data_IF_138523278948
#
_entry.id   IF_138523278948
#
_cell.length_a   1.000
_cell.length_b   1.000
_cell.length_c   1.000
_cell.angle_alpha   90.00
_cell.angle_beta   90.00
_cell.angle_gamma   90.00
#
_symmetry.space_group_name_H-M   'P 1'
#
loop_
_entity.id
_entity.type
_entity.pdbx_description
1 polymer ?
#
# COMPACT_ATOMS: atom_id res chain seq x y z
N UNK A 1 -7.75 -27.06 -15.52
CA UNK A 1 -8.50 -27.39 -13.81
C UNK A 1 -9.51 -27.95 -14.53
N UNK A 2 -9.94 -29.59 -14.07
CA UNK A 2 -11.13 -30.35 -14.55
C UNK A 2 -12.62 -29.24 -14.16
N UNK A 3 -12.19 -28.22 -13.53
CA UNK A 3 -13.59 -27.02 -13.19
C UNK A 3 -13.76 -26.14 -13.98
N UNK A 4 -13.53 -26.10 -15.35
CA UNK A 4 -14.42 -25.76 -16.22
C UNK A 4 -14.23 -23.71 -16.36
N UNK A 5 -13.01 -23.35 -16.30
CA UNK A 5 -13.17 -21.75 -16.09
C UNK A 5 -12.14 -21.40 -17.29
N UNK A 6 -12.83 -21.08 -18.29
CA UNK A 6 -12.03 -20.46 -19.13
C UNK A 6 -11.33 -18.59 -19.19
N UNK A 7 -10.02 -18.74 -17.82
CA UNK A 7 -9.56 -17.74 -17.77
C UNK A 7 -8.30 -18.03 -17.50
N UNK A 8 -7.34 -17.09 -18.44
CA UNK A 8 -5.95 -17.61 -17.71
C UNK A 8 -5.69 -16.64 -16.61
N UNK A 9 -5.69 -17.61 -15.44
CA UNK A 9 -5.33 -17.23 -13.91
C UNK A 9 -3.75 -16.65 -13.95
N UNK A 10 -3.12 -15.66 -14.46
CA UNK A 10 -1.85 -15.17 -13.76
C UNK A 10 -1.92 -14.69 -12.16
N UNK A 11 -1.86 -16.02 -11.09
CA UNK A 11 -1.42 -15.34 -10.21
C UNK A 11 -0.70 -15.06 -10.10
N UNK A 12 -0.62 -13.63 -9.01
CA UNK A 12 0.46 -12.56 -9.40
C UNK A 12 1.67 -13.59 -9.24
N UNK A 13 2.77 -12.57 -10.22
CA UNK A 13 4.04 -12.93 -10.44
C UNK A 13 4.77 -12.52 -9.01
N UNK A 14 5.08 -13.54 -8.19
CA UNK A 14 5.73 -13.59 -6.74
C UNK A 14 6.80 -12.73 -6.48
N UNK A 15 6.96 -11.17 -7.28
CA UNK A 15 8.30 -10.45 -6.74
C UNK A 15 8.55 -10.37 -5.37
N UNK A 16 9.07 -11.17 -4.41
CA UNK A 16 9.66 -10.71 -3.03
C UNK A 16 10.65 -9.32 -2.89
N UNK A 17 9.72 -8.68 -2.74
CA UNK A 17 10.72 -7.60 -2.39
C UNK A 17 9.70 -6.90 -0.95
N UNK A 18 9.21 -7.70 -0.47
CA UNK A 18 8.66 -6.76 1.21
C UNK A 18 9.35 -7.69 2.48
N UNK A 19 10.01 -7.23 3.16
CA UNK A 19 10.35 -7.07 4.66
C UNK A 19 9.11 -7.10 5.60
N UNK A 20 8.48 -8.29 6.15
CA UNK A 20 7.54 -8.22 7.13
C UNK A 20 7.59 -6.84 7.99
N UNK A 21 6.66 -5.72 7.90
CA UNK A 21 6.82 -4.51 9.07
C UNK A 21 5.63 -5.30 10.24
N UNK A 22 6.65 -4.50 11.45
CA UNK A 22 6.23 -4.93 13.03
C UNK A 22 5.38 -3.37 13.24
N UNK A 23 4.44 -3.26 13.39
CA UNK A 23 4.24 -1.96 14.47
C UNK A 23 2.63 -2.24 15.42
N UNK A 24 3.34 -1.52 16.81
CA UNK A 24 2.63 -1.90 17.75
C UNK A 24 2.00 -3.32 18.49
N UNK A 25 2.70 -4.43 17.48
CA UNK A 25 2.79 -5.94 18.01
C UNK A 25 1.71 -6.53 16.57
N UNK A 26 1.25 -5.67 15.72
CA UNK A 26 0.89 -5.92 14.36
C UNK A 26 1.86 -5.99 13.76
N UNK A 27 1.79 -7.60 13.07
CA UNK A 27 2.51 -7.42 11.81
C UNK A 27 1.57 -7.42 10.37
N UNK A 28 2.32 -6.72 9.29
CA UNK A 28 1.44 -6.46 8.01
C UNK A 28 3.13 -6.24 7.05
N UNK A 29 2.87 -6.75 5.52
CA UNK A 29 3.40 -6.44 4.31
C UNK A 29 3.00 -5.42 3.91
N UNK A 30 3.59 -4.23 3.37
CA UNK A 30 3.64 -3.30 2.63
C UNK A 30 2.95 -3.30 1.55
N UNK A 31 2.74 -4.91 1.01
CA UNK A 31 1.99 -5.57 -0.39
C UNK A 31 0.11 -5.25 -0.11
N UNK A 32 0.20 -5.37 1.16
CA UNK A 32 -1.28 -5.27 2.04
C UNK A 32 -1.66 -3.73 1.51
N UNK A 33 -0.75 -3.02 2.16
CA UNK A 33 -1.41 -1.64 1.94
C UNK A 33 -1.93 -1.40 0.28
N UNK A 34 -0.64 -1.67 0.05
CA UNK A 34 -0.71 -1.72 -1.78
C UNK A 34 -2.18 -2.26 -2.48
N UNK A 35 -2.64 -3.07 -1.58
CA UNK A 35 -3.57 -3.76 -1.97
C UNK A 35 -5.00 -3.41 -2.35
N UNK A 36 -5.25 -2.83 -0.85
CA UNK A 36 -5.63 -1.54 -0.22
C UNK A 36 -6.27 -0.42 -1.09
N UNK A 37 -5.02 0.29 -1.36
CA UNK A 37 -5.09 1.49 -2.33
C UNK A 37 -5.21 1.24 -3.76
N UNK A 38 -4.96 0.26 -4.17
CA UNK A 38 -5.02 -0.69 -6.07
C UNK A 38 -6.51 -0.52 -5.90
N UNK A 39 -7.39 -0.94 -4.94
CA UNK A 39 -9.12 -1.15 -4.71
C UNK A 39 -9.75 0.45 -4.90
N UNK A 40 -9.17 1.58 -4.67
CA UNK A 40 -9.25 2.58 -4.27
C UNK A 40 -8.75 3.43 -6.13
N UNK A 41 -8.22 2.54 -6.68
CA UNK A 41 -7.79 3.20 -8.38
C UNK A 41 -6.29 3.76 -7.82
N UNK A 42 -5.58 3.83 -6.65
CA UNK A 42 -4.05 4.34 -6.32
C UNK A 42 -2.97 3.91 -7.41
N UNK A 43 -2.55 4.44 -7.59
CA UNK A 43 -1.46 4.23 -8.77
C UNK A 43 0.20 4.43 -8.34
N UNK A 44 -0.20 5.94 -7.79
CA UNK A 44 1.75 6.17 -6.93
C UNK A 44 1.30 6.62 -5.55
N UNK A 45 2.14 6.06 -4.90
CA UNK A 45 2.00 5.75 -3.58
C UNK A 45 3.80 5.67 -3.29
N UNK A 46 3.54 6.26 -1.67
CA UNK A 46 4.90 6.03 -1.06
C UNK A 46 4.16 5.55 0.85
N UNK A 47 4.93 4.94 1.26
CA UNK A 47 4.61 4.11 2.76
C UNK A 47 5.79 4.90 3.36
N UNK A 48 6.17 5.55 4.36
CA UNK A 48 7.08 5.64 5.25
C UNK A 48 6.80 5.18 6.76
N UNK A 49 7.86 4.23 6.87
CA UNK A 49 7.67 3.58 8.29
C UNK A 49 8.45 3.91 9.15
N UNK A 50 8.45 4.51 10.52
CA UNK A 50 8.82 4.79 11.17
C UNK A 50 8.51 4.09 13.09
N UNK A 51 9.46 4.35 13.73
CA UNK A 51 9.41 3.88 15.14
C UNK A 51 7.57 3.97 15.41
N UNK A 52 7.12 5.07 15.64
CA UNK A 52 5.95 5.09 16.29
C UNK A 52 5.40 6.02 15.60
N UNK A 53 5.23 5.59 14.20
CA UNK A 53 4.18 6.24 13.00
C UNK A 53 4.24 5.35 11.92
N UNK A 54 3.20 5.29 10.94
CA UNK A 54 3.61 4.95 9.49
C UNK A 54 2.40 6.16 8.75
N UNK A 55 2.84 6.66 8.09
CA UNK A 55 2.37 7.43 6.78
C UNK A 55 2.43 6.80 5.53
N UNK A 56 1.20 6.98 4.92
CA UNK A 56 1.06 6.50 3.65
C UNK A 56 0.54 7.56 2.85
N UNK A 57 1.35 8.00 1.60
CA UNK A 57 1.00 9.04 0.94
C UNK A 57 0.90 8.74 -0.68
N UNK A 58 -0.09 9.42 -0.64
CA UNK A 58 -0.60 8.73 -2.42
C UNK A 58 -0.89 9.87 -3.59
N UNK A 59 -0.95 9.77 -4.49
CA UNK A 59 -1.32 10.85 -5.70
C UNK A 59 -2.89 10.58 -5.80
N UNK A 60 -3.97 11.64 -5.62
CA UNK A 60 -5.13 11.39 -6.10
C UNK A 60 -6.11 12.36 -4.89
N UNK A 61 -7.40 12.24 -4.83
CA UNK A 61 -8.30 13.02 -4.50
C UNK A 61 -8.17 12.97 -2.91
N UNK A 62 -8.40 13.41 -2.15
CA UNK A 62 -8.76 14.07 -0.90
C UNK A 62 -10.14 13.44 -0.24
N UNK A 63 -10.78 12.89 -1.12
CA UNK A 63 -12.34 11.98 -0.62
C UNK A 63 -12.25 10.90 -0.43
N UNK A 64 -10.55 9.74 -0.65
CA UNK A 64 -10.86 8.67 -0.70
C UNK A 64 -9.62 8.67 0.69
N UNK A 65 -9.42 9.51 1.07
CA UNK A 65 -8.21 9.61 2.65
C UNK A 65 -8.95 8.69 3.59
N UNK A 66 -10.36 9.39 3.73
CA UNK A 66 -11.51 8.57 4.83
C UNK A 66 -11.54 6.91 5.05
N UNK A 67 -12.01 6.23 3.52
CA UNK A 67 -12.00 5.27 3.05
C UNK A 67 -10.86 4.60 3.12
N UNK A 68 -9.89 5.13 2.55
CA UNK A 68 -8.64 4.23 2.82
C UNK A 68 -8.09 3.63 4.11
N UNK A 69 -8.42 4.79 4.79
CA UNK A 69 -7.80 4.58 6.24
C UNK A 69 -8.53 3.79 7.36
N UNK A 70 -10.28 3.95 7.14
CA UNK A 70 -10.94 2.90 7.32
C UNK A 70 -10.80 1.35 7.09
N UNK A 71 -10.62 1.19 5.67
CA UNK A 71 -10.32 0.03 5.24
C UNK A 71 -8.52 -1.00 5.84
N UNK A 72 -7.75 0.19 5.90
CA UNK A 72 -6.33 -0.02 6.34
C UNK A 72 -6.25 -0.74 8.15
N UNK A 73 -7.67 -0.07 9.35
CA UNK A 73 -7.88 -0.05 10.32
C UNK A 73 -8.46 -1.62 10.24
N UNK A 74 -9.61 -1.62 9.22
CA UNK A 74 -10.47 -2.43 9.47
C UNK A 74 -9.88 -4.15 8.85
N UNK A 75 -8.75 -4.36 7.93
CA UNK A 75 -7.74 -5.04 7.71
C UNK A 75 -6.51 -5.21 8.20
N UNK A 76 -6.04 -4.61 8.82
CA UNK A 76 -4.70 -4.65 9.21
C UNK A 76 -4.91 -4.19 10.90
N UNK A 77 -5.76 -3.76 11.56
CA UNK A 77 -5.95 -3.41 12.74
C UNK A 77 -5.30 -2.18 13.25
N UNK A 78 -5.00 -0.94 12.79
CA UNK A 78 -3.79 -0.22 12.86
C UNK A 78 -4.34 1.18 12.43
N UNK A 79 -4.46 2.38 12.51
CA UNK A 79 -4.61 3.81 12.37
C UNK A 79 -3.80 4.43 11.47
N UNK A 80 -2.79 3.94 10.46
CA UNK A 80 -2.04 4.84 9.78
C UNK A 80 -2.30 6.83 9.52
N UNK A 81 -1.24 7.30 9.56
CA UNK A 81 -1.14 8.08 8.97
C UNK A 81 -1.84 8.64 7.74
N UNK A 82 -2.25 8.98 6.90
CA UNK A 82 -2.61 9.52 5.65
C UNK A 82 -2.43 10.80 5.32
N UNK A 83 -2.14 10.71 3.51
CA UNK A 83 -1.99 12.43 3.26
C UNK A 83 -2.25 12.34 1.81
N UNK A 84 -3.18 12.79 0.89
CA UNK A 84 -3.39 12.45 -0.70
C UNK A 84 -2.81 13.79 -1.36
N UNK A 85 -1.86 13.79 -2.25
CA UNK A 85 -0.98 14.96 -2.66
C UNK A 85 -1.42 14.81 -4.09
N UNK A 86 -1.59 16.07 -4.57
CA UNK A 86 -1.76 16.11 -6.15
C UNK A 86 -0.59 15.46 -7.05
N UNK A 87 -1.18 15.01 -8.26
CA UNK A 87 -1.02 14.40 -9.29
C UNK A 87 0.32 14.85 -9.67
N UNK A 88 1.99 14.09 -9.67
CA UNK A 88 2.96 14.42 -9.87
C UNK A 88 3.89 14.71 -9.42
N UNK A 89 3.34 14.54 -8.13
CA UNK A 89 4.05 15.09 -6.15
C UNK A 89 4.61 14.50 -5.79
N UNK A 90 4.90 13.06 -6.23
CA UNK A 90 5.82 11.96 -5.98
C UNK A 90 6.66 11.82 -6.60
N UNK A 91 7.95 11.54 -6.69
CA UNK A 91 8.91 11.57 -7.31
C UNK A 91 9.30 10.12 -7.84
N UNK A 92 8.80 9.78 -8.83
CA UNK A 92 9.08 9.02 -10.31
C UNK A 92 10.37 8.69 -10.43
N UNK A 93 11.31 7.28 -9.00
CA UNK A 93 12.23 6.77 -9.97
C UNK A 93 12.33 5.89 -10.47
N UNK A 94 12.83 5.78 -11.76
CA UNK A 94 13.31 5.24 -13.04
C UNK A 94 14.12 4.33 -12.73
N UNK A 95 13.06 2.97 -11.82
CA UNK A 95 13.80 1.28 -11.31
C UNK A 95 12.73 0.77 -10.68
N UNK A 96 13.03 0.01 -9.83
CA UNK A 96 11.86 -0.72 -8.90
C UNK A 96 11.74 0.63 -7.55
N UNK A 97 10.97 1.06 -7.69
CA UNK A 97 10.48 2.23 -6.63
C UNK A 97 10.29 2.08 -5.48
N UNK A 98 11.73 2.81 -4.71
CA UNK A 98 11.61 2.35 -3.08
C UNK A 98 10.13 2.67 -2.52
N UNK A 99 9.20 2.24 -2.89
CA UNK A 99 7.83 2.27 -1.89
C UNK A 99 7.76 2.37 -1.01
N UNK A 100 8.58 1.80 0.07
CA UNK A 100 8.73 2.14 1.54
C UNK A 100 9.92 2.42 1.53
N UNK A 101 9.80 3.22 2.62
CA UNK A 101 11.20 4.25 3.26
C UNK A 101 10.93 4.16 4.99
N UNK A 102 11.76 3.59 5.44
CA UNK A 102 11.94 3.56 7.11
C UNK A 102 12.56 5.26 7.17
N UNK A 103 11.84 5.59 7.95
CA UNK A 103 12.57 7.09 8.80
C UNK A 103 12.30 6.72 9.93
N UNK A 104 14.12 6.77 10.96
CA UNK A 104 14.36 6.75 11.89
C UNK A 104 13.76 7.87 12.93
#
# INVERSE_FOLDING_TARGET
>A
CECGIEHMTIKRIRGRTDDMVIYKGVKFYPSDIEAILAAYGVKHYKIEVGNSRILVKFEGSEEITKGVEKDIKEFLGFKPKIEALPYGSLERFEGKAKRLVRVD
#
